data_IF_732881374673
#
_entry.id   IF_732881374673
#
_cell.length_a   1.000
_cell.length_b   1.000
_cell.length_c   1.000
_cell.angle_alpha   90.00
_cell.angle_beta   90.00
_cell.angle_gamma   90.00
#
_symmetry.space_group_name_H-M   'P 1'
#
loop_
_entity.id
_entity.type
_entity.pdbx_description
1 polymer ?
#
# COMPACT_ATOMS: atom_id res chain seq x y z
N UNK A 1 -18.46 48.57 -17.64
CA UNK A 1 -17.59 47.95 -18.04
C UNK A 1 -16.67 47.19 -16.92
N UNK A 2 -17.00 45.90 -17.06
CA UNK A 2 -16.49 44.70 -16.48
C UNK A 2 -16.30 43.26 -17.62
N UNK A 3 -14.72 43.06 -17.52
CA UNK A 3 -13.95 42.57 -18.45
C UNK A 3 -13.00 42.18 -17.85
N UNK A 4 -12.53 41.38 -17.77
CA UNK A 4 -12.71 40.13 -17.77
C UNK A 4 -11.37 39.40 -16.75
N UNK A 5 -11.81 38.47 -15.67
CA UNK A 5 -11.34 37.26 -15.48
C UNK A 5 -11.34 36.27 -16.03
N UNK A 6 -10.40 36.20 -17.36
CA UNK A 6 -10.36 34.48 -17.83
C UNK A 6 -9.46 33.86 -16.89
N UNK A 7 -10.40 33.38 -15.87
CA UNK A 7 -9.36 31.72 -15.02
C UNK A 7 -9.31 31.20 -16.12
N UNK A 8 -8.38 30.84 -16.59
CA UNK A 8 -8.13 29.82 -17.51
C UNK A 8 -7.81 28.52 -16.40
N UNK A 9 -8.86 27.96 -16.71
CA UNK A 9 -9.44 26.39 -16.34
C UNK A 9 -8.11 25.54 -16.89
N UNK A 10 -6.96 25.19 -16.45
CA UNK A 10 -6.74 24.17 -16.87
C UNK A 10 -7.58 23.35 -16.84
N UNK A 11 -7.46 22.81 -18.23
CA UNK A 11 -7.78 21.49 -18.27
C UNK A 11 -6.64 20.36 -18.15
N UNK A 12 -6.91 19.49 -16.72
CA UNK A 12 -5.95 18.86 -16.54
C UNK A 12 -6.06 17.94 -17.77
N UNK A 13 -5.44 17.35 -18.67
CA UNK A 13 -5.46 16.33 -19.92
C UNK A 13 -5.05 15.13 -18.95
N UNK A 14 -6.04 14.38 -18.51
CA UNK A 14 -6.31 13.01 -17.86
C UNK A 14 -5.51 12.44 -19.01
N UNK A 15 -4.16 11.88 -19.32
CA UNK A 15 -3.87 10.90 -20.13
C UNK A 15 -4.10 9.23 -19.43
N UNK A 16 -4.80 9.00 -20.10
CA UNK A 16 -5.31 7.71 -19.90
C UNK A 16 -4.12 6.44 -19.90
N UNK A 17 -3.37 6.88 -20.77
CA UNK A 17 -2.00 5.50 -20.49
C UNK A 17 -1.58 6.13 -19.53
N UNK A 18 -0.98 7.46 -18.85
CA UNK A 18 -0.05 7.15 -17.70
C UNK A 18 -0.99 6.98 -16.18
N UNK A 19 -2.51 6.94 -16.46
CA UNK A 19 -3.53 6.74 -14.97
C UNK A 19 -3.15 5.25 -15.08
N UNK A 20 -3.22 4.51 -16.34
CA UNK A 20 -3.37 2.99 -16.31
C UNK A 20 -1.96 2.52 -15.63
N UNK A 21 -0.59 3.14 -16.20
CA UNK A 21 0.76 3.01 -15.53
C UNK A 21 0.80 3.16 -13.84
N UNK A 22 -0.21 4.29 -13.87
CA UNK A 22 0.01 4.55 -12.40
C UNK A 22 -1.45 3.41 -11.93
N UNK A 23 -2.24 3.39 -12.09
CA UNK A 23 -2.95 1.98 -11.52
C UNK A 23 -2.29 0.83 -11.33
N UNK A 24 -1.33 0.17 -12.74
CA UNK A 24 -0.77 -0.92 -12.80
C UNK A 24 0.40 -1.08 -11.53
N UNK A 25 0.59 -0.14 -11.05
CA UNK A 25 2.03 0.45 -10.39
C UNK A 25 1.58 -0.12 -9.11
N UNK A 26 0.23 0.72 -8.96
CA UNK A 26 -0.80 0.80 -7.53
C UNK A 26 -1.13 -0.69 -7.35
N UNK A 27 -1.31 -1.46 -8.28
CA UNK A 27 -1.59 -2.94 -8.09
C UNK A 27 -0.50 -3.67 -8.05
N UNK A 28 0.39 -3.57 -8.63
CA UNK A 28 1.31 -3.87 -8.15
C UNK A 28 2.27 -4.19 -7.11
N UNK A 29 2.04 -2.99 -6.21
CA UNK A 29 2.61 -2.19 -5.11
C UNK A 29 1.66 -3.06 -3.87
N UNK A 30 0.30 -3.30 -4.22
CA UNK A 30 -0.70 -3.88 -3.08
C UNK A 30 -0.23 -5.24 -3.30
N UNK A 31 -0.06 -6.47 -4.26
CA UNK A 31 -0.01 -7.93 -4.44
C UNK A 31 1.64 -7.97 -3.84
N UNK A 32 2.40 -6.69 -3.91
CA UNK A 32 3.76 -7.22 -3.36
C UNK A 32 3.39 -7.12 -1.42
N UNK A 33 3.10 -5.98 -1.07
CA UNK A 33 2.38 -6.19 -0.16
C UNK A 33 1.91 -7.17 0.89
N UNK A 34 0.75 -7.77 -0.15
CA UNK A 34 0.01 -8.95 0.05
C UNK A 34 1.03 -10.39 0.40
N UNK A 35 1.86 -10.46 -0.50
CA UNK A 35 2.72 -11.21 -0.72
C UNK A 35 3.95 -11.49 1.19
N UNK A 36 4.19 -10.11 1.28
CA UNK A 36 5.33 -10.07 2.38
C UNK A 36 4.07 -10.62 3.63
N UNK A 37 2.90 -9.67 3.73
CA UNK A 37 2.02 -9.92 4.61
C UNK A 37 1.73 -11.57 4.53
N UNK A 38 1.45 -12.38 3.93
CA UNK A 38 1.72 -13.41 4.03
C UNK A 38 2.47 -14.76 4.60
N UNK A 39 4.02 -14.03 3.78
CA UNK A 39 4.89 -14.99 4.05
C UNK A 39 5.26 -14.23 5.94
N UNK A 40 5.34 -13.19 6.40
CA UNK A 40 4.94 -12.45 8.02
C UNK A 40 4.17 -13.41 8.63
N UNK A 41 3.56 -13.73 8.26
CA UNK A 41 1.98 -14.73 8.97
C UNK A 41 2.99 -16.04 8.94
N UNK A 42 3.17 -16.82 8.00
CA UNK A 42 4.35 -18.04 7.83
C UNK A 42 5.06 -17.79 9.21
N UNK A 43 5.86 -16.77 8.85
CA UNK A 43 6.80 -17.00 9.82
C UNK A 43 6.46 -16.68 11.40
N UNK A 44 5.79 -16.15 11.78
CA UNK A 44 4.66 -15.89 12.89
C UNK A 44 4.48 -17.22 13.39
N UNK A 45 3.81 -18.20 12.26
CA UNK A 45 3.15 -19.34 13.16
C UNK A 45 3.61 -20.39 13.23
N UNK A 46 5.33 -20.36 12.26
CA UNK A 46 6.65 -21.44 12.51
C UNK A 46 7.16 -20.78 14.00
N UNK A 47 7.68 -19.38 13.74
CA UNK A 47 8.23 -18.79 15.25
C UNK A 47 7.41 -19.44 16.68
N UNK A 48 5.43 -19.37 16.61
CA UNK A 48 5.10 -19.58 17.98
C UNK A 48 4.99 -21.17 17.88
N UNK A 49 5.71 -21.86 16.73
CA UNK A 49 5.48 -23.58 17.11
C UNK A 49 7.24 -23.92 17.27
N UNK A 50 8.15 -22.96 17.18
CA UNK A 50 9.66 -23.11 17.96
C UNK A 50 9.98 -23.06 19.07
N UNK A 51 8.64 -22.31 19.86
CA UNK A 51 8.68 -21.89 21.41
C UNK A 51 9.59 -20.18 20.85
N UNK A 52 9.43 -19.78 20.19
CA UNK A 52 10.44 -17.99 19.78
C UNK A 52 10.01 -17.22 20.86
N UNK A 53 10.93 -16.52 21.49
CA UNK A 53 11.07 -14.96 22.38
C UNK A 53 9.93 -14.48 22.20
N UNK A 54 9.22 -13.88 23.33
CA UNK A 54 8.02 -13.14 23.33
C UNK A 54 8.68 -11.42 22.32
N UNK A 55 10.19 -11.70 22.43
CA UNK A 55 10.43 -10.34 21.77
C UNK A 55 10.24 -10.77 19.92
N UNK A 56 10.29 -11.53 20.16
CA UNK A 56 10.63 -12.17 18.30
C UNK A 56 8.88 -11.94 17.42
N UNK A 57 8.28 -12.59 18.92
CA UNK A 57 6.86 -12.86 18.42
C UNK A 57 5.94 -11.00 18.21
N UNK A 58 6.53 -10.30 19.03
CA UNK A 58 5.97 -9.30 18.95
C UNK A 58 6.33 -8.18 17.87
N UNK A 59 7.33 -8.35 17.31
CA UNK A 59 8.41 -7.89 16.26
C UNK A 59 7.17 -8.19 14.93
N UNK A 60 7.46 -9.65 15.17
CA UNK A 60 6.68 -10.47 13.91
C UNK A 60 5.35 -9.80 13.92
N UNK A 61 4.16 -9.33 15.37
CA UNK A 61 2.81 -8.94 15.10
C UNK A 61 3.12 -7.60 14.76
N UNK A 62 3.97 -6.82 15.16
CA UNK A 62 3.78 -5.12 14.73
C UNK A 62 4.19 -4.98 13.39
N UNK A 63 4.84 -5.92 12.75
CA UNK A 63 5.58 -5.85 11.24
C UNK A 63 4.19 -6.01 10.86
N UNK A 64 2.73 -7.34 10.85
CA UNK A 64 1.86 -7.73 10.59
C UNK A 64 1.14 -6.85 10.64
N UNK A 65 1.08 -5.75 11.65
CA UNK A 65 0.02 -4.64 11.96
C UNK A 65 0.13 -3.46 10.71
N UNK A 66 1.76 -3.57 10.63
CA UNK A 66 2.10 -2.07 9.79
C UNK A 66 1.70 -2.56 8.51
N UNK A 67 1.86 -4.45 7.79
CA UNK A 67 1.52 -4.27 6.59
C UNK A 67 0.02 -4.19 5.85
N UNK A 68 -0.95 -4.38 7.26
CA UNK A 68 -2.25 -4.24 6.60
C UNK A 68 -2.86 -2.79 7.24
N UNK A 69 -1.85 -2.34 7.98
CA UNK A 69 -2.35 -0.45 7.58
C UNK A 69 -1.99 -0.17 6.19
N UNK A 70 -0.54 -0.16 5.65
CA UNK A 70 -0.27 -0.36 4.29
C UNK A 70 -1.24 -0.37 3.30
N UNK A 71 -1.50 -2.05 3.43
CA UNK A 71 -2.76 -2.20 2.51
C UNK A 71 -4.35 -1.58 2.54
N UNK A 72 -4.55 -0.92 3.75
CA UNK A 72 -5.61 0.09 3.95
C UNK A 72 -5.55 1.37 3.15
N UNK A 73 -4.10 1.41 2.59
CA UNK A 73 -3.90 3.05 1.56
C UNK A 73 -4.20 2.48 0.05
N UNK A 74 -4.37 1.48 -0.25
CA UNK A 74 -4.40 0.80 -1.25
C UNK A 74 -5.78 0.18 -1.89
N UNK A 75 -7.16 0.64 -0.73
CA UNK A 75 -8.06 0.74 -0.98
C UNK A 75 -9.05 1.74 -1.81
#
# INVERSE_FOLDING_TARGET
MSAGNDEVDEVIQHDRLSEEADLLTTLEASARVREVLRDTRRELAQAESNEATDLELTVLREKITQLEVALQRYR
#
